data_IF_337621486599
#
_entry.id   IF_337621486599
#
_cell.length_a   1.000
_cell.length_b   1.000
_cell.length_c   1.000
_cell.angle_alpha   90.00
_cell.angle_beta   90.00
_cell.angle_gamma   90.00
#
_symmetry.space_group_name_H-M   'P 1'
#
loop_
_entity.id
_entity.type
_entity.pdbx_description
1 polymer ?
#
# COMPACT_ATOMS: atom_id res chain seq x y z
N UNK A 1 -73.42 50.19 15.95
CA UNK A 1 -73.79 49.08 16.73
C UNK A 1 -72.40 48.35 16.83
N UNK A 2 -72.48 47.61 18.35
CA UNK A 2 -71.14 46.77 18.62
C UNK A 2 -69.90 46.88 17.50
N UNK A 3 -68.97 47.07 18.24
CA UNK A 3 -68.01 47.06 19.38
C UNK A 3 -67.76 45.44 19.38
N UNK A 4 -66.62 44.92 18.98
CA UNK A 4 -66.16 43.90 19.11
C UNK A 4 -64.24 43.83 19.91
N UNK A 5 -64.04 44.15 20.94
CA UNK A 5 -62.66 43.83 21.02
C UNK A 5 -61.68 42.86 21.00
N UNK A 6 -60.92 42.48 20.06
CA UNK A 6 -59.46 41.56 19.98
C UNK A 6 -58.51 42.05 20.82
N UNK A 7 -58.50 40.94 21.81
CA UNK A 7 -57.16 40.60 23.06
C UNK A 7 -56.37 40.46 21.91
N UNK A 8 -55.10 40.96 21.59
CA UNK A 8 -53.53 40.49 21.45
C UNK A 8 -52.91 40.10 22.47
N UNK A 9 -52.94 38.98 22.30
CA UNK A 9 -51.95 37.84 23.03
C UNK A 9 -50.52 37.91 22.46
N UNK A 10 -49.73 38.32 23.43
CA UNK A 10 -47.89 38.28 22.73
C UNK A 10 -47.39 37.21 23.61
N UNK A 11 -47.42 36.08 22.48
CA UNK A 11 -47.21 35.06 23.52
C UNK A 11 -45.34 35.51 22.98
N UNK A 12 -44.55 35.25 24.79
CA UNK A 12 -43.05 35.90 24.04
C UNK A 12 -42.56 34.29 24.04
N UNK A 13 -41.77 34.34 22.75
CA UNK A 13 -41.16 33.49 22.86
C UNK A 13 -39.81 33.03 23.59
N UNK A 14 -39.60 32.49 24.40
CA UNK A 14 -38.28 32.45 25.46
C UNK A 14 -37.65 31.30 24.44
N UNK A 15 -36.39 31.60 23.63
CA UNK A 15 -35.61 31.12 22.60
C UNK A 15 -34.46 30.72 24.13
N UNK A 16 -34.71 29.68 24.51
CA UNK A 16 -33.78 29.15 25.04
C UNK A 16 -32.76 28.90 24.49
N UNK A 17 -31.30 29.84 24.91
CA UNK A 17 -30.14 29.59 24.28
C UNK A 17 -29.28 28.11 24.80
N UNK A 18 -29.64 27.00 24.07
CA UNK A 18 -28.48 25.82 24.80
C UNK A 18 -27.32 26.34 24.56
N UNK A 19 -26.32 26.39 24.98
CA UNK A 19 -25.18 26.79 25.17
C UNK A 19 -24.46 25.23 24.70
N UNK A 20 -24.23 25.01 23.53
CA UNK A 20 -23.41 23.26 22.92
C UNK A 20 -22.30 23.66 24.06
N UNK A 21 -22.01 23.09 24.49
CA UNK A 21 -20.59 22.49 24.98
C UNK A 21 -19.66 21.91 24.07
N UNK A 22 -19.13 22.44 23.52
CA UNK A 22 -18.10 22.09 22.38
C UNK A 22 -17.35 21.30 23.49
N UNK A 23 -17.53 19.88 23.94
CA UNK A 23 -17.00 19.08 23.75
C UNK A 23 -15.62 18.71 23.50
N UNK A 24 -14.57 18.82 24.14
CA UNK A 24 -12.99 18.98 23.66
C UNK A 24 -12.99 17.60 23.49
N UNK A 25 -13.18 17.05 22.24
CA UNK A 25 -12.81 15.77 21.56
C UNK A 25 -11.72 15.41 22.20
N UNK A 26 -11.27 15.19 22.75
CA UNK A 26 -10.00 14.56 23.46
C UNK A 26 -9.57 12.83 22.91
N UNK A 27 -9.39 12.62 21.91
CA UNK A 27 -9.07 12.13 20.60
C UNK A 27 -8.43 10.58 21.27
N UNK A 28 -9.30 9.91 21.60
CA UNK A 28 -9.17 8.51 21.97
C UNK A 28 -7.65 7.92 21.96
N UNK A 29 -6.56 8.06 22.55
CA UNK A 29 -5.26 7.44 22.63
C UNK A 29 -5.24 6.46 21.72
N UNK A 30 -4.28 6.64 20.66
CA UNK A 30 -4.33 5.66 19.60
C UNK A 30 -3.12 4.61 20.47
N UNK A 31 -4.12 3.51 20.17
CA UNK A 31 -2.95 2.02 20.88
C UNK A 31 -2.77 1.26 19.50
N UNK A 32 -1.22 0.79 19.40
CA UNK A 32 -1.09 0.03 18.21
C UNK A 32 -0.56 -1.38 18.86
N UNK A 33 -1.26 -2.62 18.97
CA UNK A 33 -0.75 -3.87 19.71
C UNK A 33 -0.76 -3.82 21.04
N UNK A 34 -1.16 -2.66 21.50
CA UNK A 34 -0.92 -2.41 23.09
C UNK A 34 -0.46 -1.76 23.61
N UNK A 35 0.70 -0.85 22.81
CA UNK A 35 1.30 0.30 22.76
C UNK A 35 0.26 1.81 22.15
N UNK A 36 0.74 1.86 23.75
CA UNK A 36 -0.11 3.97 23.42
C UNK A 36 1.00 4.75 22.84
N UNK A 37 0.38 4.88 21.45
CA UNK A 37 1.54 6.19 20.72
C UNK A 37 1.90 7.54 21.84
N UNK A 38 1.17 7.75 22.70
CA UNK A 38 1.32 8.98 23.67
C UNK A 38 2.83 8.41 24.53
N UNK A 39 3.09 7.47 24.82
CA UNK A 39 3.74 6.75 25.76
C UNK A 39 5.06 6.41 25.43
N UNK A 40 5.50 6.89 23.70
CA UNK A 40 6.47 6.26 22.71
C UNK A 40 6.77 7.74 22.42
N UNK A 41 8.62 7.68 22.48
CA UNK A 41 9.25 9.45 22.09
C UNK A 41 8.63 10.15 20.79
N UNK A 42 8.96 11.19 20.72
CA UNK A 42 8.69 11.97 19.69
C UNK A 42 9.18 11.57 17.98
N UNK A 43 10.40 10.79 18.33
CA UNK A 43 10.82 10.38 16.99
C UNK A 43 10.44 8.75 16.78
N UNK A 44 9.87 8.30 17.84
CA UNK A 44 9.61 6.74 17.68
C UNK A 44 7.97 6.60 17.07
N UNK A 45 8.14 5.21 16.59
CA UNK A 45 6.84 4.82 16.12
C UNK A 45 6.88 3.03 17.09
N UNK A 46 5.64 2.72 16.09
CA UNK A 46 5.08 1.10 16.45
C UNK A 46 5.05 0.62 15.50
N UNK A 47 5.31 -0.87 15.84
CA UNK A 47 5.51 -1.54 14.05
C UNK A 47 4.55 -2.02 14.32
N UNK A 48 3.12 -1.65 13.21
CA UNK A 48 1.80 -2.39 12.90
C UNK A 48 1.95 -3.41 12.76
N UNK A 49 3.00 -3.99 11.68
CA UNK A 49 2.76 -5.26 11.12
C UNK A 49 4.55 -5.62 10.21
N UNK A 50 5.03 -6.52 10.06
CA UNK A 50 6.19 -7.13 8.63
C UNK A 50 5.82 -8.37 8.36
N UNK A 51 5.80 -7.77 7.18
CA UNK A 51 6.06 -9.59 6.54
C UNK A 51 6.80 -9.48 5.12
N UNK A 52 7.02 -10.52 4.48
CA UNK A 52 8.46 -10.87 3.45
C UNK A 52 7.32 -11.26 2.69
N UNK A 53 7.70 -10.07 1.44
CA UNK A 53 6.68 -10.12 0.24
C UNK A 53 7.79 -10.75 -1.20
N UNK A 54 7.57 -11.50 -1.81
CA UNK A 54 8.13 -12.07 -2.75
C UNK A 54 7.42 -10.95 -4.39
N UNK A 55 8.21 -9.92 -4.40
CA UNK A 55 8.41 -9.28 -5.84
C UNK A 55 8.94 -9.68 -6.95
N UNK A 56 8.26 -10.02 -8.09
CA UNK A 56 9.01 -10.32 -9.62
C UNK A 56 9.80 -9.16 -9.45
N UNK A 57 11.12 -9.72 -10.24
CA UNK A 57 11.94 -8.94 -10.62
C UNK A 57 11.10 -8.17 -11.81
N UNK A 58 12.44 -6.88 -11.82
CA UNK A 58 12.29 -6.16 -13.71
C UNK A 58 12.71 -7.14 -14.17
N UNK A 59 12.58 -6.98 -15.82
CA UNK A 59 12.81 -7.72 -17.17
C UNK A 59 13.87 -7.06 -17.34
N UNK A 60 14.87 -7.65 -17.73
CA UNK A 60 16.19 -6.51 -18.53
C UNK A 60 15.79 -6.64 -19.91
N UNK A 61 14.87 -7.56 -21.04
CA UNK A 61 14.66 -7.72 -22.11
C UNK A 61 15.39 -8.95 -22.57
N UNK A 62 16.44 -9.49 -21.76
CA UNK A 62 17.18 -10.48 -22.12
C UNK A 62 16.63 -11.54 -22.39
N UNK A 63 15.40 -12.13 -21.55
CA UNK A 63 14.95 -13.48 -21.61
C UNK A 63 14.05 -13.13 -22.84
N UNK A 64 13.41 -11.29 -23.24
CA UNK A 64 12.24 -11.87 -24.34
C UNK A 64 13.49 -12.07 -26.14
N UNK A 65 14.39 -11.07 -25.64
CA UNK A 65 15.32 -11.45 -26.72
C UNK A 65 15.86 -12.86 -27.20
N UNK A 66 16.31 -13.47 -26.13
CA UNK A 66 16.40 -14.94 -25.92
C UNK A 66 15.49 -15.50 -26.35
N UNK A 67 14.57 -15.72 -25.71
CA UNK A 67 13.20 -16.58 -26.43
C UNK A 67 12.47 -16.28 -27.34
N UNK A 68 12.73 -14.83 -28.05
CA UNK A 68 12.52 -15.03 -29.43
C UNK A 68 13.14 -15.62 -30.54
N UNK A 69 14.43 -15.44 -30.30
CA UNK A 69 15.49 -15.96 -31.12
C UNK A 69 15.52 -17.51 -31.15
N UNK A 70 15.35 -18.26 -29.69
CA UNK A 70 15.02 -19.71 -30.22
C UNK A 70 13.44 -20.23 -30.41
N UNK A 71 12.24 -19.35 -30.33
CA UNK A 71 11.36 -19.90 -31.10
C UNK A 71 10.82 -19.30 -32.13
N UNK A 72 11.75 -18.36 -32.92
CA UNK A 72 11.76 -18.28 -34.21
C UNK A 72 12.83 -19.50 -34.61
N UNK A 73 13.90 -19.62 -34.13
CA UNK A 73 15.01 -21.24 -34.84
C UNK A 73 13.54 -22.58 -34.67
N UNK A 74 13.10 -22.60 -33.75
CA UNK A 74 12.12 -23.85 -33.47
C UNK A 74 10.59 -23.76 -34.41
N UNK A 75 10.57 -22.43 -34.41
CA UNK A 75 9.61 -22.20 -35.45
C UNK A 75 9.66 -22.70 -36.56
N UNK A 76 10.86 -21.82 -37.01
CA UNK A 76 11.32 -22.37 -38.42
C UNK A 76 11.63 -23.66 -39.08
N UNK A 77 12.17 -24.30 -38.23
CA UNK A 77 12.24 -25.83 -38.01
C UNK A 77 10.88 -26.92 -38.42
N UNK A 78 9.86 -26.25 -37.67
CA UNK A 78 8.35 -26.80 -37.48
C UNK A 78 7.91 -26.21 -38.72
N UNK A 79 7.91 -25.29 -39.28
CA UNK A 79 6.67 -25.02 -40.13
C UNK A 79 7.75 -25.25 -41.81
N UNK A 80 6.67 -25.79 -42.97
CA UNK A 80 6.78 -26.30 -44.13
C UNK A 80 6.89 -24.97 -44.97
N UNK A 81 6.74 -24.75 -46.53
CA UNK A 81 6.41 -24.29 -47.67
C UNK A 81 6.12 -22.76 -47.09
N UNK A 82 5.00 -22.45 -48.02
CA UNK A 82 4.56 -20.89 -47.34
C UNK A 82 4.28 -20.56 -45.75
N UNK A 83 4.20 -21.87 -45.28
CA UNK A 83 3.51 -21.37 -43.68
C UNK A 83 5.04 -20.90 -42.89
N UNK A 84 5.86 -21.72 -43.24
CA UNK A 84 7.16 -21.21 -42.73
C UNK A 84 7.23 -20.05 -42.16
N UNK A 85 7.17 -19.03 -42.56
CA UNK A 85 7.11 -17.58 -42.58
C UNK A 85 6.46 -17.27 -41.54
N UNK A 86 4.82 -17.89 -41.31
CA UNK A 86 4.29 -17.57 -40.42
C UNK A 86 4.41 -18.42 -38.89
N UNK A 87 4.70 -19.70 -38.92
CA UNK A 87 5.08 -19.92 -37.36
C UNK A 87 6.89 -19.97 -37.16
N UNK A 88 7.59 -19.17 -38.06
CA UNK A 88 8.88 -18.54 -37.69
C UNK A 88 8.61 -17.42 -36.73
N UNK A 89 7.66 -16.34 -36.97
CA UNK A 89 6.93 -15.01 -36.59
C UNK A 89 6.21 -15.93 -35.36
N UNK A 90 5.36 -16.28 -34.90
CA UNK A 90 4.59 -17.00 -33.87
C UNK A 90 5.00 -17.64 -33.04
N UNK A 91 6.47 -18.21 -33.66
CA UNK A 91 7.14 -18.77 -32.53
C UNK A 91 8.39 -17.94 -31.88
N UNK A 92 8.80 -16.73 -32.79
CA UNK A 92 9.65 -15.60 -32.41
C UNK A 92 8.51 -14.76 -31.46
N UNK A 93 7.55 -14.27 -31.62
CA UNK A 93 6.14 -13.84 -30.46
C UNK A 93 6.33 -14.70 -29.42
N UNK A 94 5.93 -15.73 -28.95
CA UNK A 94 5.21 -16.82 -28.06
C UNK A 94 6.75 -16.63 -27.70
N UNK A 95 7.56 -16.98 -27.85
CA UNK A 95 9.41 -17.26 -27.30
C UNK A 95 9.16 -15.75 -26.78
N UNK A 96 9.42 -14.85 -27.45
CA UNK A 96 9.90 -13.32 -26.58
C UNK A 96 8.78 -13.28 -25.10
N UNK A 97 7.74 -13.60 -25.51
CA UNK A 97 6.80 -13.38 -24.36
C UNK A 97 7.03 -14.46 -23.57
N UNK A 98 7.22 -15.38 -23.24
CA UNK A 98 7.50 -16.44 -22.59
C UNK A 98 9.07 -16.50 -22.05
N UNK A 99 9.82 -16.28 -22.71
CA UNK A 99 11.44 -15.75 -22.08
C UNK A 99 11.53 -14.21 -21.31
N UNK A 100 10.66 -13.39 -21.60
CA UNK A 100 10.31 -12.33 -20.63
C UNK A 100 9.10 -12.84 -18.90
N UNK A 101 9.09 -13.92 -19.33
CA UNK A 101 8.21 -14.03 -18.48
C UNK A 101 9.00 -14.90 -17.10
N UNK A 102 9.62 -15.64 -17.75
CA UNK A 102 10.66 -16.52 -17.19
C UNK A 102 11.62 -15.74 -16.65
N UNK A 103 12.21 -15.21 -17.45
CA UNK A 103 13.18 -13.80 -16.98
C UNK A 103 12.45 -12.99 -15.11
N UNK A 104 11.48 -12.48 -15.36
CA UNK A 104 11.02 -11.69 -14.35
C UNK A 104 10.87 -12.96 -13.42
N UNK A 105 10.29 -13.92 -13.29
CA UNK A 105 10.52 -14.96 -12.18
C UNK A 105 11.51 -15.42 -11.78
N UNK A 106 12.48 -15.51 -12.48
CA UNK A 106 13.96 -16.15 -11.84
C UNK A 106 14.46 -14.88 -11.62
N UNK A 107 14.08 -13.90 -11.87
CA UNK A 107 14.95 -12.53 -10.59
C UNK A 107 14.02 -12.15 -9.96
N UNK A 108 13.09 -13.33 -8.98
CA UNK A 108 11.91 -12.65 -7.73
C UNK A 108 13.23 -12.42 -6.81
N UNK A 109 12.63 -11.17 -6.23
CA UNK A 109 13.46 -10.98 -5.00
C UNK A 109 12.20 -10.69 -3.85
N UNK A 110 12.79 -11.35 -2.46
CA UNK A 110 11.91 -11.40 -1.22
C UNK A 110 12.51 -9.42 -0.46
N UNK A 111 11.13 -8.84 -0.74
CA UNK A 111 11.38 -7.54 0.28
C UNK A 111 10.38 -7.84 2.05
N UNK A 112 11.34 -7.27 2.38
CA UNK A 112 10.82 -7.32 3.56
C UNK A 112 9.67 -5.85 3.96
N UNK A 113 8.70 -5.71 4.04
CA UNK A 113 7.35 -4.62 4.30
C UNK A 113 7.68 -4.54 5.70
N UNK A 114 7.89 -2.91 6.20
CA UNK A 114 7.60 -2.99 7.45
C UNK A 114 6.52 -2.00 7.98
N UNK A 115 5.89 -1.66 8.42
CA UNK A 115 4.48 -0.74 8.68
C UNK A 115 4.80 -0.45 9.94
N UNK A 116 5.07 0.93 9.87
CA UNK A 116 5.61 1.92 11.29
C UNK A 116 4.36 3.10 11.56
N UNK A 117 3.70 2.79 12.61
CA UNK A 117 3.02 3.59 12.92
C UNK A 117 3.41 4.89 13.79
N UNK A 118 3.53 6.46 13.88
CA UNK A 118 4.01 7.13 14.27
C UNK A 118 3.64 7.42 15.61
N UNK A 119 4.09 8.67 16.38
CA UNK A 119 3.32 9.33 17.58
C UNK A 119 2.31 10.28 17.33
N UNK A 120 2.25 11.14 16.59
CA UNK A 120 1.45 11.47 15.80
C UNK A 120 0.40 10.97 15.09
N UNK A 121 0.48 9.80 15.11
CA UNK A 121 -0.36 8.42 14.00
C UNK A 121 -0.46 8.37 12.80
N UNK A 122 0.23 8.87 12.32
CA UNK A 122 0.84 8.72 11.11
C UNK A 122 1.77 7.60 10.55
N UNK A 123 1.25 6.39 8.91
CA UNK A 123 1.82 5.89 8.80
C UNK A 123 2.54 5.65 8.00
N UNK A 124 4.04 4.95 8.29
CA UNK A 124 5.01 4.98 7.34
C UNK A 124 5.25 3.60 7.15
N UNK A 125 5.57 3.36 5.78
CA UNK A 125 5.68 1.72 5.27
C UNK A 125 7.55 1.91 4.65
N UNK A 126 8.03 1.18 5.16
CA UNK A 126 9.71 0.84 4.84
C UNK A 126 9.86 -0.04 4.21
N UNK A 127 10.77 -0.85 3.32
CA UNK A 127 10.67 -1.72 2.31
C UNK A 127 12.60 -2.05 2.28
N UNK A 128 12.99 -3.46 2.94
CA UNK A 128 14.12 -3.92 3.12
C UNK A 128 14.53 -5.34 2.49
N UNK A 129 15.39 -5.58 1.80
CA UNK A 129 15.65 -6.91 1.40
C UNK A 129 16.20 -7.85 2.14
N UNK A 130 16.87 -7.60 3.02
CA UNK A 130 17.19 -8.07 4.00
C UNK A 130 16.16 -8.16 5.46
N UNK A 131 15.36 -9.18 6.33
CA UNK A 131 14.78 -9.40 7.49
C UNK A 131 15.27 -8.13 8.10
N UNK A 132 14.33 -7.29 8.67
CA UNK A 132 14.98 -6.26 10.14
C UNK A 132 14.73 -6.40 11.11
N UNK A 133 14.10 -7.86 11.53
CA UNK A 133 13.96 -8.75 12.74
C UNK A 133 13.31 -7.97 13.45
N UNK A 134 11.92 -7.18 13.02
CA UNK A 134 11.11 -6.37 13.51
C UNK A 134 9.75 -7.10 13.85
N UNK A 135 8.61 -6.71 14.77
CA UNK A 135 7.34 -7.87 15.22
C UNK A 135 6.59 -6.62 15.35
N UNK A 136 5.35 -7.15 14.90
CA UNK A 136 4.38 -6.24 15.39
C UNK A 136 4.01 -5.89 17.10
N UNK A 137 3.60 -4.71 17.57
CA UNK A 137 4.14 -4.04 18.80
C UNK A 137 5.34 -3.70 18.97
N UNK A 138 6.21 -4.04 18.50
CA UNK A 138 8.20 -3.43 18.72
C UNK A 138 7.88 -1.91 18.24
N UNK A 139 8.49 -1.44 19.58
CA UNK A 139 9.13 0.60 19.83
C UNK A 139 9.80 0.27 18.99
N UNK A 140 9.95 1.46 17.48
CA UNK A 140 11.15 1.59 16.87
C UNK A 140 11.42 3.27 16.86
N UNK A 141 13.04 3.52 17.12
CA UNK A 141 13.48 4.60 16.41
C UNK A 141 13.53 5.26 14.93
N UNK A 142 13.43 6.14 14.25
CA UNK A 142 13.84 6.49 12.96
C UNK A 142 15.27 6.91 13.27
N UNK A 143 16.08 5.69 12.65
CA UNK A 143 17.40 6.29 12.43
C UNK A 143 17.67 6.72 11.28
N UNK A 144 18.15 7.38 10.63
CA UNK A 144 18.36 8.04 9.03
C UNK A 144 17.54 7.15 8.29
N UNK A 145 15.73 7.56 8.32
CA UNK A 145 14.98 7.31 7.91
C UNK A 145 14.59 5.83 7.41
N UNK A 146 15.14 5.40 8.42
CA UNK A 146 15.04 3.69 8.37
C UNK A 146 14.27 3.22 9.94
N UNK A 147 13.59 2.11 10.63
CA UNK A 147 13.08 2.06 11.71
C UNK A 147 14.21 0.82 12.49
N UNK A 148 14.43 1.57 13.56
CA UNK A 148 15.67 0.15 14.49
C UNK A 148 14.93 0.25 15.39
N UNK A 149 15.31 -1.25 16.17
CA UNK A 149 14.29 -1.64 17.27
C UNK A 149 15.26 -0.86 18.77
N UNK A 150 14.63 -0.27 19.38
CA UNK A 150 14.66 0.40 20.61
C UNK A 150 15.02 -0.49 21.71
#
# INVERSE_FOLDING_TARGET
MKSTRSALIAAMFFVAFSAAHAGDSESAPIEVHGVKLRSVCATCGVVSETHAETRKGKASGLGAVGGAVLGGLVGNRVGGGSGKAAVTVLGAVGGGVAGNAVEKNVKKTTVWVTTVVLKDGTTHTYERTSDPALRAGDVVTLESGEPVRR
#
